data_IF_490090333480
#
_entry.id   IF_490090333480
#
_cell.length_a   1.000
_cell.length_b   1.000
_cell.length_c   1.000
_cell.angle_alpha   90.00
_cell.angle_beta   90.00
_cell.angle_gamma   90.00
#
_symmetry.space_group_name_H-M   'P 1'
#
loop_
_entity.id
_entity.type
_entity.pdbx_description
1 polymer ?
#
# COMPACT_ATOMS: atom_id res chain seq x y z
N UNK A 1 -25.19 -11.78 -31.18
CA UNK A 1 -23.77 -11.12 -31.21
C UNK A 1 -24.43 -9.74 -29.83
N UNK A 2 -23.67 -9.99 -29.18
CA UNK A 2 -23.35 -8.34 -28.09
C UNK A 2 -22.16 -9.23 -27.44
N UNK A 3 -21.11 -7.35 -27.47
CA UNK A 3 -20.52 -7.71 -27.04
C UNK A 3 -19.58 -7.91 -25.59
N UNK A 4 -19.09 -8.63 -25.46
CA UNK A 4 -18.36 -9.01 -23.50
C UNK A 4 -16.95 -8.54 -24.02
N UNK A 5 -16.74 -7.80 -24.08
CA UNK A 5 -15.22 -6.52 -23.45
C UNK A 5 -15.21 -6.88 -22.14
N UNK A 6 -14.14 -8.30 -22.37
CA UNK A 6 -13.33 -8.85 -20.81
C UNK A 6 -12.88 -7.52 -20.21
N UNK A 7 -13.38 -7.53 -18.82
CA UNK A 7 -12.65 -6.87 -17.86
C UNK A 7 -11.42 -7.17 -17.44
N UNK A 8 -10.43 -6.73 -18.01
CA UNK A 8 -8.97 -7.00 -18.07
C UNK A 8 -8.85 -5.83 -17.18
N UNK A 9 -9.06 -4.90 -16.87
CA UNK A 9 -8.75 -3.47 -16.31
C UNK A 9 -9.17 -2.94 -15.01
N UNK A 10 -10.48 -3.89 -14.45
CA UNK A 10 -10.81 -3.57 -13.23
C UNK A 10 -9.84 -3.66 -12.12
N UNK A 11 -8.77 -2.57 -12.42
CA UNK A 11 -7.94 -2.52 -10.96
C UNK A 11 -8.62 -2.50 -9.32
N UNK A 12 -9.75 -2.28 -9.52
CA UNK A 12 -10.20 -2.04 -7.95
C UNK A 12 -10.93 -3.50 -7.90
N UNK A 13 -10.72 -4.75 -7.92
CA UNK A 13 -11.16 -5.74 -7.98
C UNK A 13 -11.94 -6.26 -6.14
N UNK A 14 -11.80 -5.17 -4.83
CA UNK A 14 -11.88 -4.95 -4.12
C UNK A 14 -11.87 -3.59 -3.09
N UNK A 15 -13.12 -3.00 -3.34
CA UNK A 15 -12.68 -1.37 -3.34
C UNK A 15 -12.92 -1.48 -1.36
N UNK A 16 -13.51 -2.00 -1.17
CA UNK A 16 -13.64 -1.72 0.43
C UNK A 16 -12.09 -2.66 1.42
N UNK A 17 -11.87 -3.35 1.26
CA UNK A 17 -10.48 -3.75 1.11
C UNK A 17 -9.04 -2.73 0.81
N UNK A 18 -9.47 -2.25 -0.82
CA UNK A 18 -8.46 -1.51 -0.74
C UNK A 18 -8.46 -0.25 -0.28
N UNK A 19 -9.05 0.60 -0.33
CA UNK A 19 -9.50 1.46 0.14
C UNK A 19 -9.17 2.36 1.60
N UNK A 20 -9.81 0.45 2.50
CA UNK A 20 -8.61 0.40 4.25
C UNK A 20 -7.83 0.14 3.85
N UNK A 21 -6.80 -0.32 3.45
CA UNK A 21 -5.67 -0.76 2.89
C UNK A 21 -4.97 0.24 2.60
N UNK A 22 -5.62 1.26 1.77
CA UNK A 22 -4.82 2.70 1.59
C UNK A 22 -4.74 3.64 2.39
N UNK A 23 -6.41 3.78 3.32
CA UNK A 23 -6.42 5.10 4.68
C UNK A 23 -5.56 4.54 5.65
N UNK A 24 -5.28 2.95 5.83
CA UNK A 24 -4.20 2.58 7.06
C UNK A 24 -3.06 3.05 6.63
N UNK A 25 -2.20 3.14 5.58
CA UNK A 25 -1.06 3.19 5.01
C UNK A 25 -1.29 4.81 4.98
N UNK A 26 -1.50 5.75 4.73
CA UNK A 26 -1.59 6.88 4.32
C UNK A 26 -1.72 7.53 6.01
N UNK A 27 -3.05 6.90 6.99
CA UNK A 27 -2.93 7.49 8.29
C UNK A 27 -1.20 7.43 8.95
N UNK A 28 -1.07 6.29 8.91
CA UNK A 28 1.00 5.55 8.98
C UNK A 28 1.55 6.40 8.64
N UNK A 29 1.30 6.92 7.39
CA UNK A 29 2.31 7.66 6.57
C UNK A 29 2.07 9.37 7.36
N UNK A 30 1.00 9.65 7.24
CA UNK A 30 0.91 11.04 8.10
C UNK A 30 1.44 10.96 9.08
N UNK A 31 1.07 10.11 10.17
CA UNK A 31 1.63 9.82 11.20
C UNK A 31 3.21 9.97 11.99
N UNK A 32 4.19 9.43 10.60
CA UNK A 32 5.62 9.34 10.91
C UNK A 32 5.77 10.37 10.37
N UNK A 33 4.95 11.51 9.23
CA UNK A 33 5.03 12.84 8.45
C UNK A 33 5.61 14.04 9.83
N UNK A 34 4.21 13.61 10.44
CA UNK A 34 4.03 14.65 11.41
C UNK A 34 5.25 14.68 12.41
N UNK A 35 5.30 13.32 13.18
CA UNK A 35 6.17 13.15 14.26
C UNK A 35 7.86 13.84 13.56
N UNK A 36 8.29 13.26 12.42
CA UNK A 36 9.43 14.08 11.77
C UNK A 36 9.30 15.81 11.91
N UNK A 37 8.48 16.20 11.07
CA UNK A 37 8.02 17.20 11.17
C UNK A 37 8.63 18.12 12.35
N UNK A 38 7.62 17.67 13.48
CA UNK A 38 7.58 18.55 14.63
C UNK A 38 9.39 18.54 15.33
N UNK A 39 10.24 16.76 14.94
CA UNK A 39 11.49 16.67 15.24
C UNK A 39 12.23 17.77 14.47
N UNK A 40 11.91 18.03 13.19
CA UNK A 40 12.56 18.58 12.64
C UNK A 40 12.47 20.11 13.11
N UNK A 41 11.52 20.52 13.17
CA UNK A 41 10.98 22.01 13.88
C UNK A 41 11.94 22.67 15.03
N UNK A 42 11.72 21.64 15.95
CA UNK A 42 12.45 21.46 17.41
C UNK A 42 13.93 21.75 17.04
N UNK A 43 14.25 20.88 15.96
CA UNK A 43 15.73 20.98 16.33
C UNK A 43 16.22 22.15 15.81
N UNK A 44 15.59 23.07 14.80
CA UNK A 44 15.87 24.44 14.48
C UNK A 44 15.77 25.17 15.24
N UNK A 45 14.74 25.31 16.12
CA UNK A 45 14.33 25.87 17.41
C UNK A 45 15.42 26.22 18.65
N UNK A 46 16.27 24.56 18.74
CA UNK A 46 17.25 25.13 19.28
C UNK A 46 19.01 25.16 19.31
N UNK A 47 18.59 25.04 17.76
CA UNK A 47 19.63 25.55 16.97
C UNK A 47 20.17 26.83 16.74
N UNK A 48 18.71 27.72 16.63
CA UNK A 48 18.45 28.98 17.25
C UNK A 48 18.67 29.54 18.38
N UNK A 49 18.01 28.82 19.54
CA UNK A 49 18.42 28.89 20.83
C UNK A 49 19.92 29.19 21.63
N UNK A 50 20.37 28.37 21.02
CA UNK A 50 22.26 27.87 21.06
C UNK A 50 22.67 29.34 20.52
N UNK A 51 22.40 29.33 19.45
CA UNK A 51 22.87 30.49 18.98
C UNK A 51 22.95 31.94 19.64
N UNK A 52 21.56 32.30 20.03
CA UNK A 52 21.95 33.28 21.80
C UNK A 52 22.36 33.02 22.51
N UNK A 53 22.36 31.63 23.49
CA UNK A 53 22.98 31.50 23.95
C UNK A 53 24.55 31.63 24.62
N UNK A 54 25.51 31.88 22.74
CA UNK A 54 26.60 31.77 22.91
C UNK A 54 26.81 33.56 22.03
N UNK A 55 25.79 34.33 22.59
CA UNK A 55 25.87 35.19 22.17
C UNK A 55 25.54 36.19 21.26
N UNK A 56 25.52 35.54 20.11
CA UNK A 56 25.10 35.83 18.32
C UNK A 56 23.55 36.40 18.62
N UNK A 57 24.25 37.73 18.11
CA UNK A 57 23.04 38.71 18.00
C UNK A 57 22.02 38.01 16.90
N UNK A 58 20.58 38.53 17.29
CA UNK A 58 19.79 38.21 16.12
C UNK A 58 19.95 38.56 14.57
N UNK A 59 20.23 39.18 13.93
CA UNK A 59 21.11 40.21 12.77
C UNK A 59 22.16 39.21 12.48
N UNK A 60 22.88 37.93 12.93
CA UNK A 60 24.04 37.14 12.64
C UNK A 60 23.62 36.62 11.46
N UNK A 61 24.11 36.44 10.14
CA UNK A 61 24.30 35.28 9.32
C UNK A 61 24.02 34.37 9.29
N UNK A 62 24.33 33.71 10.99
CA UNK A 62 23.77 32.54 10.96
C UNK A 62 22.11 32.08 10.70
N UNK A 63 21.83 33.24 11.55
CA UNK A 63 20.12 32.80 11.53
C UNK A 63 19.79 32.95 9.79
N UNK A 64 20.53 33.78 9.62
CA UNK A 64 19.53 33.98 7.90
C UNK A 64 20.11 32.54 6.99
N UNK A 65 21.42 32.05 7.61
CA UNK A 65 21.68 30.63 6.93
C UNK A 65 20.30 29.27 7.64
N UNK A 66 20.39 29.32 8.67
CA UNK A 66 19.23 28.53 9.14
C UNK A 66 17.88 28.56 8.54
N UNK A 67 17.62 29.78 8.22
CA UNK A 67 16.43 30.04 7.87
C UNK A 67 16.22 29.81 6.41
N UNK A 68 16.93 29.87 5.78
CA UNK A 68 17.20 29.24 4.49
C UNK A 68 17.43 28.35 3.74
N UNK A 69 18.00 27.34 5.28
CA UNK A 69 18.13 25.79 5.72
C UNK A 69 16.78 25.23 5.83
N UNK A 70 16.32 25.47 6.69
CA UNK A 70 14.81 25.30 7.49
C UNK A 70 13.72 24.84 5.82
N UNK A 71 14.19 26.84 4.94
CA UNK A 71 13.06 25.93 4.14
C UNK A 71 12.94 25.35 3.06
N UNK A 72 14.29 25.02 2.81
CA UNK A 72 14.59 23.93 1.58
C UNK A 72 14.67 22.81 2.10
N UNK A 73 14.77 22.43 3.77
CA UNK A 73 13.99 20.91 4.00
C UNK A 73 13.09 20.65 3.64
N UNK A 74 11.66 21.64 4.73
CA UNK A 74 10.61 21.67 4.06
C UNK A 74 10.25 21.44 2.92
N UNK A 75 10.80 22.00 2.08
CA UNK A 75 10.20 21.96 0.37
C UNK A 75 10.67 20.94 0.45
N UNK A 76 11.86 20.21 0.64
CA UNK A 76 12.31 19.05 0.38
C UNK A 76 11.74 17.89 1.10
N UNK A 77 11.35 18.00 1.74
CA UNK A 77 10.15 17.11 2.99
C UNK A 77 9.03 16.98 2.29
N UNK A 78 8.16 18.57 1.84
CA UNK A 78 7.07 18.13 1.42
C UNK A 78 6.70 17.51 -0.02
N UNK A 79 8.06 17.84 -1.08
CA UNK A 79 8.21 16.59 -2.03
C UNK A 79 8.23 15.42 -1.75
N UNK A 80 9.50 15.03 -0.69
CA UNK A 80 9.43 13.57 -0.57
C UNK A 80 8.29 12.90 0.03
N UNK A 81 7.54 13.52 0.68
CA UNK A 81 6.34 13.16 1.52
C UNK A 81 4.95 12.79 0.46
N UNK A 82 5.05 13.68 -0.83
CA UNK A 82 4.39 13.98 -2.37
C UNK A 82 4.63 12.52 -3.21
N UNK A 83 5.77 12.58 -3.57
CA UNK A 83 6.16 11.63 -4.36
C UNK A 83 5.59 10.17 -3.46
N UNK A 84 6.18 9.73 -2.62
CA UNK A 84 6.03 8.77 -1.56
C UNK A 84 5.01 8.16 -1.50
N UNK A 85 3.84 9.16 -0.97
CA UNK A 85 2.34 8.82 -1.15
C UNK A 85 2.08 8.49 -2.51
N UNK A 86 2.48 8.92 -3.47
CA UNK A 86 1.51 8.39 -4.77
C UNK A 86 2.48 6.82 -5.14
N UNK A 87 3.47 6.87 -4.89
CA UNK A 87 4.14 5.75 -4.57
C UNK A 87 3.97 4.74 -4.23
N UNK A 88 3.49 4.85 -2.79
CA UNK A 88 2.88 3.05 -1.69
C UNK A 88 1.75 3.36 -2.27
N UNK A 89 0.40 4.70 -2.83
CA UNK A 89 -0.57 3.81 -3.45
C UNK A 89 -1.23 2.90 -4.50
N UNK A 90 0.33 3.63 -5.29
CA UNK A 90 0.26 2.47 -6.50
C UNK A 90 0.47 1.24 -6.18
N UNK A 91 1.91 1.04 -5.33
CA UNK A 91 2.33 -0.16 -4.97
C UNK A 91 1.11 -1.48 -4.51
N UNK A 92 0.52 0.03 -3.54
CA UNK A 92 -0.48 -1.20 -2.56
C UNK A 92 -1.54 -1.74 -3.10
N UNK A 93 -2.48 -1.09 -4.75
CA UNK A 93 -3.07 -1.68 -5.45
C UNK A 93 -2.66 -2.61 -6.58
N UNK A 94 -1.31 -2.34 -6.55
CA UNK A 94 -1.05 -3.66 -7.52
C UNK A 94 -0.76 -4.99 -6.12
N UNK A 95 -0.16 -4.58 -5.18
CA UNK A 95 -0.06 -5.72 -4.23
C UNK A 95 -1.37 -6.37 -3.90
N UNK A 96 -2.40 -5.41 -3.74
CA UNK A 96 -4.11 -5.85 -3.84
C UNK A 96 -4.71 -6.39 -4.64
N UNK A 97 -4.16 -6.44 -5.77
CA UNK A 97 -4.40 -7.13 -6.77
C UNK A 97 -3.86 -8.64 -7.19
N UNK A 98 -3.01 -8.39 -6.66
CA UNK A 98 -2.36 -9.97 -6.41
C UNK A 98 -2.98 -10.69 -5.26
N UNK A 99 -3.18 -10.13 -4.03
CA UNK A 99 -3.75 -10.50 -3.30
C UNK A 99 -5.22 -11.22 -3.86
N UNK A 100 -6.02 -9.88 -3.90
CA UNK A 100 -7.55 -10.21 -4.18
C UNK A 100 -7.76 -11.30 -5.29
N UNK A 101 -7.11 -11.17 -6.54
CA UNK A 101 -7.17 -12.33 -7.79
C UNK A 101 -7.57 -13.83 -7.13
N UNK A 102 -6.45 -14.28 -6.44
CA UNK A 102 -6.49 -15.77 -6.27
C UNK A 102 -7.35 -15.94 -5.02
N UNK A 103 -7.76 -14.95 -3.94
CA UNK A 103 -9.17 -14.92 -3.28
C UNK A 103 -10.46 -14.96 -3.76
N UNK A 104 -11.09 -14.16 -4.60
CA UNK A 104 -11.91 -13.78 -5.72
C UNK A 104 -12.06 -15.33 -6.70
N UNK A 105 -11.05 -15.99 -6.99
CA UNK A 105 -10.85 -17.50 -8.06
C UNK A 105 -10.97 -18.46 -7.29
N UNK A 106 -10.39 -18.48 -5.69
CA UNK A 106 -11.12 -19.52 -4.94
C UNK A 106 -12.10 -19.93 -4.76
N UNK A 107 -13.10 -18.65 -4.14
CA UNK A 107 -14.23 -18.10 -3.43
C UNK A 107 -15.27 -18.59 -4.77
N UNK A 108 -15.24 -18.45 -6.23
CA UNK A 108 -16.30 -19.11 -7.15
C UNK A 108 -15.84 -20.07 -7.11
N UNK A 109 -14.76 -20.73 -7.12
CA UNK A 109 -14.57 -22.34 -7.04
C UNK A 109 -15.10 -23.25 -6.34
N UNK A 110 -14.81 -23.13 -4.89
CA UNK A 110 -16.06 -23.41 -4.22
C UNK A 110 -17.70 -23.39 -4.45
N UNK A 111 -17.90 -22.05 -4.58
CA UNK A 111 -19.40 -21.99 -5.14
C UNK A 111 -19.73 -23.05 -6.11
N UNK A 112 -19.31 -22.54 -7.45
CA UNK A 112 -19.41 -24.35 -8.23
C UNK A 112 -19.12 -25.26 -7.62
N UNK A 113 -18.42 -25.87 -6.57
CA UNK A 113 -18.45 -27.11 -6.13
C UNK A 113 -19.68 -27.31 -5.57
N UNK A 114 -20.37 -26.33 -4.57
CA UNK A 114 -21.24 -26.27 -3.76
C UNK A 114 -22.69 -26.67 -4.99
N UNK A 115 -22.51 -25.99 -5.86
CA UNK A 115 -23.39 -25.85 -6.96
C UNK A 115 -23.56 -27.56 -7.74
N UNK A 116 -22.86 -28.19 -7.70
CA UNK A 116 -22.76 -29.53 -8.64
C UNK A 116 -22.21 -29.31 -9.36
N UNK A 117 -21.69 -27.62 -10.37
CA UNK A 117 -20.88 -27.81 -11.34
C UNK A 117 -19.91 -27.49 -11.95
N UNK A 118 -18.81 -27.81 -10.72
CA UNK A 118 -17.31 -28.22 -10.83
C UNK A 118 -16.89 -29.89 -10.69
N UNK A 119 -17.51 -30.41 -11.62
CA UNK A 119 -17.35 -31.65 -11.97
C UNK A 119 -16.13 -31.98 -12.92
N UNK A 120 -15.18 -31.26 -13.03
CA UNK A 120 -13.76 -31.36 -13.73
C UNK A 120 -12.91 -30.26 -13.81
N UNK A 121 -12.96 -29.07 -13.27
CA UNK A 121 -11.97 -27.93 -13.46
C UNK A 121 -11.49 -27.60 -12.28
N UNK A 122 -9.53 -28.08 -12.55
CA UNK A 122 -9.32 -27.73 -11.86
C UNK A 122 -9.01 -26.30 -11.05
N UNK A 123 -8.96 -25.51 -9.81
CA UNK A 123 -8.45 -24.45 -9.50
C UNK A 123 -6.82 -24.01 -10.32
N UNK A 124 -6.85 -23.18 -10.82
CA UNK A 124 -5.06 -22.33 -11.20
C UNK A 124 -5.56 -21.13 -10.75
N UNK A 125 -4.16 -20.48 -10.20
CA UNK A 125 -3.52 -19.62 -9.86
C UNK A 125 -2.51 -18.95 -10.93
N UNK A 126 -2.35 -17.50 -10.77
CA UNK A 126 -1.39 -16.93 -11.99
C UNK A 126 0.06 -16.72 -10.97
N UNK A 127 0.81 -16.53 -11.81
CA UNK A 127 2.12 -16.91 -11.50
C UNK A 127 2.94 -16.16 -10.33
N UNK A 128 1.81 -15.06 -10.26
CA UNK A 128 2.33 -13.33 -9.57
C UNK A 128 1.15 -13.26 -8.41
N UNK A 129 0.58 -14.48 -7.92
CA UNK A 129 -0.63 -14.22 -7.12
C UNK A 129 -0.04 -14.94 -5.91
N UNK A 130 -0.29 -14.32 -4.52
CA UNK A 130 0.20 -14.25 -3.14
C UNK A 130 0.47 -15.76 -2.93
N UNK A 131 -0.72 -16.96 -3.64
CA UNK A 131 -0.99 -17.67 -2.74
C UNK A 131 -0.32 -18.64 -3.45
N UNK A 132 0.67 -19.47 -4.38
CA UNK A 132 0.96 -20.09 -5.84
C UNK A 132 0.78 -21.84 -5.10
N UNK A 133 0.81 -22.09 -3.93
CA UNK A 133 0.66 -23.31 -3.61
C UNK A 133 -1.35 -23.75 -3.15
N UNK A 134 -1.77 -22.89 -2.75
CA UNK A 134 -2.67 -23.05 -2.06
C UNK A 134 -4.01 -23.81 -3.44
N UNK A 135 -3.79 -23.64 -5.05
CA UNK A 135 -4.28 -24.52 -5.91
C UNK A 135 -4.46 -26.26 -5.79
N UNK A 136 -2.89 -26.41 -5.74
CA UNK A 136 -2.21 -27.67 -5.52
C UNK A 136 -3.44 -28.86 -4.41
N UNK A 137 -2.95 -27.89 -2.97
CA UNK A 137 -3.54 -28.57 -2.19
C UNK A 137 -5.37 -28.37 -1.92
N UNK A 138 -5.59 -27.61 -2.81
CA UNK A 138 -7.20 -27.55 -3.26
C UNK A 138 -8.01 -28.50 -3.88
N UNK A 139 -7.06 -28.88 -4.98
CA UNK A 139 -7.64 -29.58 -5.85
C UNK A 139 -7.27 -31.41 -5.19
N UNK A 140 -6.26 -31.32 -4.73
CA UNK A 140 -6.25 -32.88 -4.18
C UNK A 140 -7.35 -33.20 -3.46
N UNK A 141 -7.77 -32.49 -2.41
CA UNK A 141 -8.59 -32.15 -1.48
C UNK A 141 -9.94 -32.53 -2.21
N UNK A 142 -10.59 -31.55 -3.49
CA UNK A 142 -11.66 -31.98 -4.30
C UNK A 142 -11.31 -33.38 -4.95
N UNK A 143 -10.52 -33.68 -5.03
CA UNK A 143 -10.45 -35.29 -5.80
C UNK A 143 -10.66 -36.00 -4.58
N UNK A 144 -9.99 -35.95 -3.30
CA UNK A 144 -10.52 -37.11 -2.63
C UNK A 144 -12.03 -37.10 -1.90
N UNK A 145 -12.23 -36.05 -1.91
CA UNK A 145 -13.69 -35.66 -2.15
C UNK A 145 -15.07 -36.65 -2.87
N UNK A 146 -14.39 -36.39 -3.74
CA UNK A 146 -15.19 -37.63 -5.15
C UNK A 146 -14.65 -38.90 -5.28
N UNK A 147 -13.43 -39.66 -4.96
CA UNK A 147 -13.25 -40.75 -4.72
C UNK A 147 -14.29 -40.94 -3.30
N UNK A 148 -14.10 -40.62 -2.35
CA UNK A 148 -15.31 -41.20 -1.28
C UNK A 148 -16.67 -40.90 -1.26
N UNK A 149 -17.29 -40.55 -2.76
CA UNK A 149 -18.86 -40.42 -3.26
C UNK A 149 -19.33 -41.68 -3.62
#
# INVERSE_FOLDING_TARGET
>A
MTSSRSPRTRLLVYPRFQLTLIAVNLGVMLAVVGATFIAVTRSYSVLKSEGMSIGLRADHPYFKFLELQSAMVYKSMGLAVAAGAVLSVLLLLVLSHWLTGPIVRLRTHFERIAEGQAAGELLNFRRRDFFPDLPEVVNRAVAQLREKR
#
